data_IF_576009188054
#
_entry.id   IF_576009188054
#
_cell.length_a   1.000
_cell.length_b   1.000
_cell.length_c   1.000
_cell.angle_alpha   90.00
_cell.angle_beta   90.00
_cell.angle_gamma   90.00
#
_symmetry.space_group_name_H-M   'P 1'
#
loop_
_entity.id
_entity.type
_entity.pdbx_description
1 polymer ?
#
# COMPACT_ATOMS: atom_id res chain seq x y z
N UNK A 1 -14.00 18.41 33.09
CA UNK A 1 -13.10 18.02 32.16
C UNK A 1 -13.60 17.57 31.25
N UNK A 2 -14.59 16.48 30.98
CA UNK A 2 -15.11 15.61 29.67
C UNK A 2 -15.59 16.33 28.51
N UNK A 3 -15.98 17.58 28.86
CA UNK A 3 -16.42 18.36 27.48
C UNK A 3 -15.36 19.04 26.63
N UNK A 4 -14.35 19.19 27.22
CA UNK A 4 -13.12 20.26 26.10
C UNK A 4 -12.67 18.71 25.23
N UNK A 5 -12.35 17.39 25.40
CA UNK A 5 -11.77 16.15 25.39
C UNK A 5 -12.38 15.67 23.84
N UNK A 6 -13.59 16.11 24.09
CA UNK A 6 -14.41 15.80 22.96
C UNK A 6 -14.42 16.36 22.33
N UNK A 7 -14.56 17.99 21.98
CA UNK A 7 -14.39 19.45 20.98
C UNK A 7 -13.12 18.80 20.42
N UNK A 8 -11.97 18.38 21.24
CA UNK A 8 -11.13 18.18 20.50
C UNK A 8 -10.49 17.29 19.26
N UNK A 9 -11.70 16.02 19.72
CA UNK A 9 -11.41 14.80 18.90
C UNK A 9 -12.30 14.95 17.64
N UNK A 10 -13.49 16.25 17.54
CA UNK A 10 -14.45 16.69 16.77
C UNK A 10 -13.71 17.58 15.80
N UNK A 11 -12.68 18.26 16.23
CA UNK A 11 -11.75 19.08 15.13
C UNK A 11 -10.80 18.41 14.58
N UNK A 12 -10.04 17.40 14.93
CA UNK A 12 -9.42 16.25 14.93
C UNK A 12 -9.89 15.49 13.48
N UNK A 13 -11.29 14.84 13.18
CA UNK A 13 -11.82 13.92 12.60
C UNK A 13 -12.33 14.92 11.61
N UNK A 14 -12.71 15.97 11.74
CA UNK A 14 -13.53 17.35 10.50
C UNK A 14 -11.92 17.84 10.03
N UNK A 15 -10.57 17.83 10.25
CA UNK A 15 -9.90 17.60 9.34
C UNK A 15 -9.19 17.23 8.70
N UNK A 16 -9.89 16.05 8.65
CA UNK A 16 -9.76 14.83 7.62
C UNK A 16 -10.53 14.87 6.45
N UNK A 17 -11.53 15.69 6.48
CA UNK A 17 -12.33 15.87 5.34
C UNK A 17 -12.56 16.65 4.76
N UNK A 18 -11.16 17.93 5.28
CA UNK A 18 -11.28 19.42 4.33
C UNK A 18 -10.31 19.42 3.38
N UNK A 19 -9.30 18.49 3.59
CA UNK A 19 -7.89 18.61 2.85
C UNK A 19 -7.92 18.04 1.15
N UNK A 20 -9.63 17.63 1.32
CA UNK A 20 -10.30 17.78 -0.06
C UNK A 20 -10.98 18.80 -0.62
N UNK A 21 -10.90 20.43 0.45
CA UNK A 21 -12.06 21.29 0.09
C UNK A 21 -10.45 22.67 0.02
N UNK A 22 -9.54 22.31 -0.11
CA UNK A 22 -8.20 23.46 0.25
C UNK A 22 -7.90 23.62 -1.40
N UNK A 23 -8.18 22.74 -2.30
CA UNK A 23 -7.78 23.22 -3.82
C UNK A 23 -8.76 24.47 -4.36
N UNK A 24 -9.47 25.15 -3.44
CA UNK A 24 -9.98 26.62 -4.22
C UNK A 24 -9.92 28.06 -3.27
N UNK A 25 -8.19 28.20 -3.18
CA UNK A 25 -7.33 28.99 -2.78
C UNK A 25 -6.59 29.87 -4.08
N UNK A 26 -7.66 30.47 -5.23
CA UNK A 26 -7.21 30.88 -6.22
C UNK A 26 -7.85 31.01 -7.73
N UNK A 27 -8.74 32.04 -7.20
CA UNK A 27 -9.53 32.64 -8.52
C UNK A 27 -8.71 32.84 -9.15
N UNK A 28 -7.98 32.29 -10.13
CA UNK A 28 -7.45 32.75 -11.04
C UNK A 28 -7.67 31.56 -12.44
N UNK A 29 -8.97 32.13 -13.05
CA UNK A 29 -8.74 31.66 -15.21
C UNK A 29 -8.22 29.83 -15.18
N UNK A 30 -7.88 28.82 -13.72
CA UNK A 30 -7.81 27.58 -14.59
C UNK A 30 -9.07 26.90 -15.06
N UNK A 31 -9.24 26.96 -16.16
CA UNK A 31 -9.94 25.42 -16.58
C UNK A 31 -9.89 24.75 -15.77
N UNK A 32 -10.65 24.33 -14.91
CA UNK A 32 -10.96 23.18 -13.87
C UNK A 32 -10.99 21.91 -14.99
N UNK A 33 -10.00 21.24 -15.10
CA UNK A 33 -9.88 19.84 -15.76
C UNK A 33 -10.15 19.44 -14.30
N UNK A 34 -11.48 18.85 -13.92
CA UNK A 34 -11.75 18.09 -12.90
C UNK A 34 -11.20 17.01 -14.03
N UNK A 35 -10.62 15.84 -13.21
CA UNK A 35 -10.48 14.69 -13.30
C UNK A 35 -11.52 13.69 -13.14
N UNK A 36 -11.51 13.34 -14.36
CA UNK A 36 -13.39 12.10 -14.33
C UNK A 36 -12.66 10.76 -13.36
N UNK A 37 -14.10 10.37 -13.49
CA UNK A 37 -13.64 8.62 -12.95
C UNK A 37 -12.44 7.88 -13.76
N UNK A 38 -12.88 8.09 -15.37
CA UNK A 38 -12.07 7.87 -16.79
C UNK A 38 -10.59 7.32 -16.23
N UNK A 39 -10.07 9.51 -16.08
CA UNK A 39 -8.72 9.56 -15.83
C UNK A 39 -7.97 8.76 -14.84
N UNK A 40 -8.88 8.72 -13.41
CA UNK A 40 -8.61 7.95 -12.31
C UNK A 40 -8.56 6.51 -13.00
N UNK A 41 -9.09 5.50 -13.57
CA UNK A 41 -9.22 4.18 -14.19
C UNK A 41 -7.95 4.28 -14.89
N UNK A 42 -8.21 4.86 -16.16
CA UNK A 42 -6.54 5.10 -16.65
C UNK A 42 -5.43 5.01 -16.44
N UNK A 43 -5.57 5.79 -15.14
CA UNK A 43 -4.50 6.02 -14.10
C UNK A 43 -3.50 4.69 -13.64
N UNK A 44 -4.56 4.09 -12.66
CA UNK A 44 -4.68 2.55 -12.08
C UNK A 44 -4.24 1.72 -13.28
N UNK A 45 -4.81 0.83 -14.36
CA UNK A 45 -4.75 0.38 -15.41
C UNK A 45 -3.16 0.50 -16.41
N UNK A 46 -2.91 2.19 -16.28
CA UNK A 46 -1.33 2.71 -17.12
C UNK A 46 -0.98 1.86 -16.10
N UNK A 47 -0.54 2.55 -14.89
CA UNK A 47 0.30 2.17 -13.75
C UNK A 47 0.57 0.72 -13.80
N UNK A 48 -0.22 -0.23 -13.69
CA UNK A 48 0.04 -1.98 -13.68
C UNK A 48 0.15 -1.72 -14.84
N UNK A 49 -0.45 -1.91 -15.91
CA UNK A 49 0.41 -1.95 -17.10
C UNK A 49 1.85 -1.94 -17.24
N UNK A 50 2.07 -1.36 -16.80
CA UNK A 50 3.66 -0.54 -17.09
C UNK A 50 4.76 -0.72 -16.01
N UNK A 51 3.96 -0.99 -15.09
CA UNK A 51 5.16 -1.92 -14.11
C UNK A 51 4.69 -2.96 -12.98
N UNK A 52 3.71 -3.33 -13.56
CA UNK A 52 2.97 -4.48 -12.55
C UNK A 52 4.05 -5.99 -13.05
N UNK A 53 5.07 -6.42 -13.04
CA UNK A 53 5.42 -8.18 -13.54
C UNK A 53 3.94 -8.65 -13.30
N UNK A 54 3.19 -9.27 -14.35
CA UNK A 54 1.96 -9.61 -14.16
C UNK A 54 1.99 -11.56 -13.95
N UNK A 55 3.35 -12.31 -14.05
CA UNK A 55 3.75 -13.30 -13.66
C UNK A 55 4.38 -13.79 -12.51
N UNK A 56 4.70 -12.65 -11.90
CA UNK A 56 5.15 -12.83 -10.03
C UNK A 56 4.14 -11.62 -9.06
N UNK A 57 3.46 -10.66 -9.88
CA UNK A 57 2.84 -9.73 -9.11
C UNK A 57 3.65 -9.23 -8.40
N UNK A 58 4.77 -8.61 -8.76
CA UNK A 58 5.43 -8.13 -7.74
C UNK A 58 5.66 -6.32 -9.15
N UNK A 59 5.84 -5.08 -8.35
CA UNK A 59 5.93 -4.15 -9.22
C UNK A 59 7.55 -3.99 -9.28
N UNK A 60 7.70 -3.72 -10.77
CA UNK A 60 9.32 -3.41 -11.52
C UNK A 60 9.68 -1.95 -11.04
N UNK A 61 10.80 -1.34 -11.06
CA UNK A 61 11.82 -0.33 -10.21
C UNK A 61 11.28 0.67 -11.81
N UNK A 62 11.06 0.08 -12.83
CA UNK A 62 10.96 1.09 -14.22
C UNK A 62 10.38 0.24 -15.34
N UNK A 63 9.51 0.79 -16.35
CA UNK A 63 9.47 -0.24 -17.35
C UNK A 63 10.11 -0.42 -18.01
N UNK A 64 11.71 -0.40 -18.22
CA UNK A 64 12.95 -0.76 -18.95
C UNK A 64 12.54 -1.91 -18.44
N UNK A 65 12.71 -2.46 -17.55
CA UNK A 65 12.88 -3.95 -17.25
C UNK A 65 11.88 -4.63 -17.57
N UNK A 66 12.04 -6.03 -18.50
CA UNK A 66 11.07 -7.13 -18.77
C UNK A 66 10.37 -7.51 -17.77
N UNK A 67 10.70 -7.56 -16.55
CA UNK A 67 10.16 -8.99 -15.19
C UNK A 67 10.82 -7.88 -13.82
N UNK A 68 10.33 -8.10 -13.11
CA UNK A 68 11.18 -8.06 -11.45
C UNK A 68 11.38 -9.16 -10.52
N UNK A 69 12.87 -8.88 -10.81
CA UNK A 69 13.85 -10.25 -10.47
C UNK A 69 13.97 -10.11 -9.04
N UNK A 70 14.41 -9.01 -8.83
CA UNK A 70 15.52 -9.11 -7.27
C UNK A 70 15.28 -7.43 -6.74
N UNK A 71 16.16 -7.31 -5.57
CA UNK A 71 16.73 -6.00 -5.55
C UNK A 71 17.24 -5.59 -6.13
N UNK A 72 17.52 -4.57 -7.27
CA UNK A 72 18.48 -3.76 -7.87
C UNK A 72 18.86 -5.06 -9.25
N UNK A 73 17.27 -5.74 -9.34
CA UNK A 73 17.98 -6.47 -10.52
C UNK A 73 15.90 -6.46 -11.06
N UNK A 74 15.54 -5.17 -11.60
CA UNK A 74 13.96 -4.97 -12.19
C UNK A 74 13.09 -4.59 -11.06
N UNK A 75 12.62 -5.45 -9.53
CA UNK A 75 12.00 -5.08 -8.36
C UNK A 75 12.04 -3.68 -7.67
N UNK A 76 11.04 -3.24 -7.86
CA UNK A 76 10.80 -2.30 -7.13
C UNK A 76 11.52 -2.05 -5.27
N UNK A 77 11.69 -1.23 -5.11
CA UNK A 77 12.70 -1.80 -3.64
C UNK A 77 11.57 -1.94 -2.64
N UNK A 78 11.85 -3.20 -1.35
CA UNK A 78 10.36 -3.55 -1.02
C UNK A 78 9.76 -2.75 -0.11
N UNK A 79 10.51 -1.44 0.13
CA UNK A 79 9.46 -0.24 0.90
C UNK A 79 7.70 0.15 -0.21
N UNK A 80 8.30 0.14 -1.65
CA UNK A 80 7.72 0.43 -2.19
C UNK A 80 6.56 -0.45 -2.66
N UNK A 81 6.61 -1.60 -2.77
CA UNK A 81 5.45 -2.63 -2.60
C UNK A 81 4.15 -2.55 -2.11
N UNK A 82 4.49 -2.09 -0.68
CA UNK A 82 3.20 -2.02 0.31
C UNK A 82 2.39 -0.91 -0.54
N UNK A 83 3.27 -0.25 -0.40
CA UNK A 83 2.55 1.24 -1.43
C UNK A 83 1.59 1.29 -2.57
N UNK A 84 2.42 0.48 -3.60
CA UNK A 84 1.46 0.21 -4.59
C UNK A 84 0.61 -0.83 -4.43
N UNK A 85 0.73 -1.67 -3.53
CA UNK A 85 -0.22 -2.81 -2.81
C UNK A 85 -1.48 -1.47 -2.33
N UNK A 86 -1.25 -0.92 -1.76
CA UNK A 86 -2.23 0.38 -0.81
C UNK A 86 -3.17 1.09 -1.88
N UNK A 87 -2.28 1.16 -3.27
CA UNK A 87 -2.76 1.52 -4.70
C UNK A 87 -4.21 1.06 -5.08
N UNK A 88 -3.41 -0.45 -5.12
CA UNK A 88 -4.35 -1.54 -5.80
C UNK A 88 -5.90 -1.82 -4.48
N UNK A 89 -5.32 -1.68 -3.39
CA UNK A 89 -6.59 -1.66 -2.39
C UNK A 89 -7.53 -0.23 -2.67
N UNK A 90 -6.93 0.66 -2.95
CA UNK A 90 -7.87 2.22 -2.85
C UNK A 90 -8.98 1.99 -4.83
N UNK A 91 -8.32 1.29 -5.44
CA UNK A 91 -9.01 0.97 -6.35
C UNK A 91 -10.13 0.08 -6.43
N UNK A 92 -9.62 -1.05 -5.43
CA UNK A 92 -10.96 -1.89 -5.12
C UNK A 92 -12.00 -0.96 -4.21
N UNK A 93 -11.51 -0.04 -3.27
CA UNK A 93 -12.62 0.86 -2.91
C UNK A 93 -13.23 1.67 -3.68
N UNK A 94 -12.52 2.42 -4.57
CA UNK A 94 -13.12 3.14 -5.24
C UNK A 94 -14.20 2.21 -6.65
N UNK A 95 -13.84 0.99 -7.00
CA UNK A 95 -14.85 0.48 -7.73
C UNK A 95 -16.01 -0.19 -6.88
N UNK A 96 -16.15 -0.23 -5.70
CA UNK A 96 -16.73 -0.82 -4.48
C UNK A 96 -18.00 0.42 -4.23
N UNK A 97 -17.11 1.70 -4.52
CA UNK A 97 -18.14 3.15 -4.01
C UNK A 97 -19.31 3.32 -5.30
N UNK A 98 -17.96 3.00 -6.42
CA UNK A 98 -18.65 3.17 -7.90
C UNK A 98 -19.75 1.91 -7.60
N UNK A 99 -20.13 1.08 -7.03
CA UNK A 99 -20.81 -0.09 -7.60
C UNK A 99 -20.60 -0.47 -8.58
N UNK A 100 -19.40 -0.90 -9.17
CA UNK A 100 -18.92 -1.65 -10.43
C UNK A 100 -17.97 -3.19 -9.79
N UNK A 101 -19.58 -4.02 -9.78
CA UNK A 101 -19.18 -5.41 -9.41
C UNK A 101 -18.08 -5.79 -10.34
N UNK A 102 -17.98 -5.48 -11.22
CA UNK A 102 -16.62 -6.49 -12.01
C UNK A 102 -15.30 -5.47 -11.76
N UNK A 103 -15.15 -4.60 -11.40
CA UNK A 103 -13.42 -3.97 -11.22
C UNK A 103 -13.17 -4.18 -9.63
N UNK A 104 -14.57 -4.22 -8.89
CA UNK A 104 -14.81 -4.56 -7.65
C UNK A 104 -14.18 -6.21 -7.73
N UNK A 105 -14.47 -6.76 -8.16
CA UNK A 105 -13.91 -8.59 -8.38
C UNK A 105 -12.24 -8.20 -8.63
N UNK A 106 -12.33 -7.46 -10.02
CA UNK A 106 -10.77 -8.23 -10.56
C UNK A 106 -10.21 -6.95 -9.68
N UNK A 107 -10.26 -6.04 -8.64
CA UNK A 107 -9.42 -5.07 -7.56
C UNK A 107 -9.11 -6.09 -6.83
N UNK A 108 -10.42 -6.63 -6.18
CA UNK A 108 -9.60 -7.80 -5.32
C UNK A 108 -8.88 -8.79 -5.33
N UNK A 109 -9.33 -9.63 -6.48
CA UNK A 109 -8.27 -10.66 -7.18
C UNK A 109 -6.69 -10.09 -7.24
N UNK A 110 -6.58 -8.69 -7.41
CA UNK A 110 -5.14 -8.17 -8.03
C UNK A 110 -4.70 -7.98 -6.10
N UNK A 111 -4.98 -7.48 -5.53
CA UNK A 111 -4.63 -7.23 -4.18
C UNK A 111 -4.26 -9.01 -3.47
N UNK A 112 -5.14 -9.50 -3.50
CA UNK A 112 -4.64 -10.99 -3.26
C UNK A 112 -3.36 -11.49 -3.98
N UNK A 113 -3.56 -11.63 -5.47
CA UNK A 113 -2.39 -11.59 -6.05
C UNK A 113 -0.82 -10.89 -5.80
N UNK A 114 -1.01 -9.71 -5.84
CA UNK A 114 0.26 -9.09 -5.36
C UNK A 114 0.61 -9.13 -4.04
N UNK A 115 -0.19 -9.74 -2.93
CA UNK A 115 -0.19 -9.95 -1.74
C UNK A 115 0.87 -11.34 -1.71
N UNK A 116 0.48 -12.49 -2.62
CA UNK A 116 0.87 -13.56 -2.62
C UNK A 116 2.33 -13.70 -3.53
N UNK A 117 2.42 -12.89 -4.39
CA UNK A 117 3.45 -12.52 -5.11
C UNK A 117 4.32 -11.98 -3.85
N UNK A 118 4.55 -10.82 -3.39
CA UNK A 118 5.20 -10.47 -2.28
C UNK A 118 5.34 -11.39 -1.47
N UNK A 119 4.72 -12.20 -1.16
CA UNK A 119 4.90 -13.28 0.08
C UNK A 119 6.09 -14.06 -0.29
N UNK A 120 5.28 -14.69 -1.56
CA UNK A 120 6.76 -15.20 -2.18
C UNK A 120 8.15 -14.79 -2.75
N UNK A 121 8.33 -13.50 -2.59
CA UNK A 121 9.20 -13.27 -2.89
C UNK A 121 10.05 -12.87 -1.98
N UNK A 122 9.48 -12.37 -0.86
CA UNK A 122 10.20 -11.63 0.70
C UNK A 122 9.97 -12.96 1.40
N UNK A 123 10.46 -14.20 1.15
CA UNK A 123 10.75 -14.83 2.64
C UNK A 123 9.78 -14.98 3.16
N UNK A 124 8.50 -14.96 2.79
CA UNK A 124 6.87 -15.58 3.12
C UNK A 124 6.68 -14.45 4.12
N UNK A 125 7.15 -13.37 4.15
CA UNK A 125 6.81 -12.31 5.30
C UNK A 125 7.25 -12.81 6.74
N UNK A 126 8.36 -14.02 6.74
CA UNK A 126 9.55 -14.16 8.05
C UNK A 126 10.70 -12.72 8.03
N UNK A 127 9.42 -12.21 8.64
CA UNK A 127 10.35 -10.83 9.14
C UNK A 127 12.09 -10.89 10.14
N UNK A 128 12.21 -11.72 10.89
CA UNK A 128 13.22 -12.39 11.36
C UNK A 128 14.22 -12.81 10.48
N UNK A 129 14.30 -12.80 8.93
CA UNK A 129 14.90 -13.48 8.04
C UNK A 129 15.98 -12.29 7.56
N UNK A 130 17.16 -13.20 7.82
CA UNK A 130 18.77 -12.04 7.76
C UNK A 130 19.16 -12.22 6.37
N UNK A 131 18.04 -12.62 5.41
CA UNK A 131 18.70 -12.73 4.21
C UNK A 131 18.96 -10.95 3.43
N UNK A 132 19.79 -10.42 3.00
CA UNK A 132 20.15 -9.40 2.16
C UNK A 132 19.44 -8.83 1.38
N UNK A 133 18.77 -10.20 0.54
CA UNK A 133 18.03 -9.64 -0.93
C UNK A 133 16.49 -9.27 0.04
N UNK A 134 16.50 -9.67 1.09
CA UNK A 134 14.93 -9.48 1.35
C UNK A 134 14.78 -7.89 1.89
N UNK A 135 15.82 -7.31 2.52
CA UNK A 135 15.79 -6.34 3.46
C UNK A 135 14.89 -5.92 4.46
N UNK A 136 15.01 -6.91 4.90
CA UNK A 136 13.68 -7.28 6.72
C UNK A 136 14.87 -6.75 8.26
N UNK A 137 16.07 -6.08 7.32
CA UNK A 137 16.64 -5.11 8.51
C UNK A 137 16.43 -3.78 8.58
N UNK A 138 15.84 -3.35 7.44
CA UNK A 138 15.38 -2.10 7.81
C UNK A 138 13.80 -1.43 8.37
N UNK A 139 14.33 -0.91 9.36
CA UNK A 139 12.73 -0.70 9.75
C UNK A 139 11.43 0.09 9.47
N UNK A 140 12.02 1.04 9.07
CA UNK A 140 11.08 2.10 7.92
C UNK A 140 10.32 1.04 6.85
N UNK A 141 10.85 0.23 6.24
CA UNK A 141 10.47 -0.99 5.49
C UNK A 141 10.04 -1.53 5.70
N UNK A 142 10.14 -1.82 6.87
CA UNK A 142 9.18 -2.98 7.35
C UNK A 142 7.45 -1.99 8.04
N UNK A 143 7.77 -1.21 8.33
CA UNK A 143 6.50 -0.05 9.46
C UNK A 143 6.08 0.11 7.80
N UNK A 144 6.16 0.40 6.45
CA UNK A 144 4.97 0.38 5.50
C UNK A 144 4.67 -0.51 5.69
N UNK A 145 5.01 -2.34 5.35
CA UNK A 145 4.24 -3.37 5.17
C UNK A 145 3.42 -3.50 6.12
N UNK A 146 3.74 -3.29 7.52
CA UNK A 146 2.82 -3.21 9.19
C UNK A 146 1.92 -2.31 8.75
N UNK A 147 1.53 -1.08 7.70
CA UNK A 147 0.16 -0.20 7.72
C UNK A 147 -0.12 -0.86 6.76
N UNK A 148 0.29 -1.45 5.48
CA UNK A 148 -0.60 -2.03 4.62
C UNK A 148 -1.19 -2.90 5.27
N UNK A 149 -0.62 -4.07 5.88
CA UNK A 149 -1.11 -5.47 6.30
C UNK A 149 -2.79 -5.01 7.05
N UNK A 150 -2.16 -3.80 8.03
CA UNK A 150 -2.87 -3.74 8.88
C UNK A 150 -4.66 -3.02 8.00
N UNK A 151 -4.57 -2.13 7.01
CA UNK A 151 -5.31 -1.65 5.73
C UNK A 151 -6.37 -2.80 5.36
N UNK A 152 -5.35 -3.98 4.92
CA UNK A 152 -5.74 -4.99 4.19
C UNK A 152 -6.72 -5.73 5.10
N UNK A 153 -5.88 -6.27 6.03
CA UNK A 153 -6.95 -6.88 7.21
C UNK A 153 -8.24 -6.08 7.36
N UNK A 154 -8.71 -4.53 7.48
CA UNK A 154 -9.78 -4.01 7.79
C UNK A 154 -10.45 -3.52 6.75
N UNK A 155 -9.99 -3.73 5.70
CA UNK A 155 -10.29 -3.81 4.11
C UNK A 155 -11.20 -5.30 4.14
N UNK A 156 -10.77 -6.64 4.09
CA UNK A 156 -10.91 -7.76 3.53
C UNK A 156 -11.19 -8.86 4.55
N UNK A 157 -10.31 -8.14 6.04
CA UNK A 157 -11.00 -9.15 7.45
C UNK A 157 -10.44 -10.77 7.00
N UNK A 158 -9.26 -10.81 6.70
CA UNK A 158 -7.86 -12.18 6.19
C UNK A 158 -7.18 -12.02 7.72
N UNK A 159 -7.63 -13.02 8.72
CA UNK A 159 -6.66 -13.10 9.85
C UNK A 159 -5.30 -13.12 9.08
N UNK A 160 -4.59 -13.71 8.48
CA UNK A 160 -3.10 -13.61 8.01
C UNK A 160 -3.26 -12.25 8.06
N UNK A 161 -3.20 -11.13 7.30
CA UNK A 161 -3.04 -9.73 7.39
C UNK A 161 -2.60 -9.11 8.95
N UNK A 162 -3.76 -9.91 9.70
CA UNK A 162 -3.11 -8.96 10.59
C UNK A 162 -2.35 -9.77 11.71
N UNK A 163 -2.18 -10.92 11.34
CA UNK A 163 -1.56 -11.47 12.13
C UNK A 163 0.18 -11.12 11.67
N UNK A 164 0.28 -11.16 10.35
CA UNK A 164 1.85 -10.59 9.62
C UNK A 164 2.11 -9.24 10.32
N UNK A 165 0.74 -8.20 10.30
CA UNK A 165 1.32 -6.64 10.58
C UNK A 165 1.38 -6.66 12.26
N UNK A 166 1.00 -7.55 13.05
CA UNK A 166 1.00 -7.42 14.66
C UNK A 166 2.98 -8.16 14.40
N UNK A 167 3.27 -9.21 13.47
CA UNK A 167 4.66 -9.51 13.41
C UNK A 167 5.78 -8.44 13.34
N UNK A 168 5.16 -7.77 12.32
CA UNK A 168 6.23 -7.20 11.77
C UNK A 168 6.49 -5.95 12.60
N UNK A 169 5.51 -5.63 13.33
CA UNK A 169 5.24 -4.34 14.14
C UNK A 169 6.21 -4.71 15.47
N UNK A 170 5.72 -5.76 15.74
CA UNK A 170 6.56 -6.28 16.99
C UNK A 170 8.20 -6.65 16.60
N UNK A 171 8.78 -6.81 15.32
CA UNK A 171 9.95 -7.15 14.79
C UNK A 171 10.75 -5.05 14.91
N UNK A 172 9.83 -4.42 14.62
CA UNK A 172 10.48 -3.05 14.90
C UNK A 172 10.41 -2.36 15.91
N UNK A 173 9.62 -2.88 17.18
CA UNK A 173 9.86 -2.34 18.04
C UNK A 173 10.50 -2.77 19.44
N UNK A 174 10.60 -4.05 19.18
CA UNK A 174 11.55 -4.89 19.68
C UNK A 174 12.86 -5.71 19.36
N UNK A 175 13.48 -5.49 17.98
CA UNK A 175 14.28 -5.85 17.44
C UNK A 175 13.89 -7.59 16.64
N UNK A 176 15.29 -7.89 16.51
CA UNK A 176 15.50 -9.69 16.71
C UNK A 176 16.86 -10.19 16.87
N UNK A 177 16.74 -11.02 17.67
CA UNK A 177 17.73 -12.04 18.35
C UNK A 177 18.80 -12.30 16.56
N UNK A 178 18.07 -12.65 15.47
CA UNK A 178 18.55 -13.40 14.24
C UNK A 178 19.23 -12.01 13.79
N UNK A 179 18.52 -10.49 13.52
CA UNK A 179 18.95 -10.09 12.59
C UNK A 179 19.82 -8.55 13.88
N UNK A 180 19.75 -8.57 14.94
CA UNK A 180 20.10 -7.97 15.34
C UNK A 180 19.17 -6.62 15.44
N UNK A 181 19.49 -5.59 16.20
CA UNK A 181 19.07 -4.13 16.19
C UNK A 181 19.97 -3.63 15.12
N UNK A 182 19.43 -3.39 13.93
CA UNK A 182 20.39 -2.68 12.80
C UNK A 182 19.16 -1.66 12.64
N UNK A 183 18.36 -1.05 13.08
CA UNK A 183 17.00 -0.03 12.57
C UNK A 183 17.68 1.02 12.01
#
# INVERSE_FOLDING_TARGET
>A
MKSKILLALTLLLGASTTIWAVGNLGKANQKKHAYTNEDVWAAYEGFNNTLLDSNKYIYKTSSSYPSAVDRGNGAAAIWCQPIYWDMAMNAYKLAKAQKDKKKTREYKTLCEKIFAGNKAQYCQFDFDDNNENTGWFIYDDIMWWTISLARAYELFGVNEYLKLSEASFKRVWYGSEKVGDTG
#
